data_IF_789339176658
#
_entry.id   IF_789339176658
#
_cell.length_a   1.000
_cell.length_b   1.000
_cell.length_c   1.000
_cell.angle_alpha   90.00
_cell.angle_beta   90.00
_cell.angle_gamma   90.00
#
_symmetry.space_group_name_H-M   'P 1'
#
loop_
_entity.id
_entity.type
_entity.pdbx_description
1 polymer ?
#
# COMPACT_ATOMS: atom_id res chain seq x y z
N UNK A 1 5.80 10.89 -4.55
CA UNK A 1 4.59 11.65 -5.11
C UNK A 1 3.27 10.41 -4.41
N UNK A 2 2.60 11.39 -3.15
CA UNK A 2 1.49 10.91 -2.74
C UNK A 2 0.21 10.82 -4.10
N UNK A 3 -0.24 9.81 -4.16
CA UNK A 3 -1.33 9.59 -5.86
C UNK A 3 -2.57 9.28 -5.35
N UNK A 4 -2.79 10.78 -4.55
CA UNK A 4 -4.31 11.11 -4.07
C UNK A 4 -4.78 11.37 -5.64
N UNK A 5 -5.92 10.25 -6.19
CA UNK A 5 -6.74 10.76 -7.10
C UNK A 5 -8.16 11.17 -6.50
N UNK A 6 -8.55 12.53 -6.86
CA UNK A 6 -9.74 13.08 -6.37
C UNK A 6 -10.44 12.90 -7.78
N UNK A 7 -11.79 13.10 -8.23
CA UNK A 7 -12.50 12.88 -8.83
C UNK A 7 -12.00 13.24 -10.28
N UNK A 8 -12.59 12.59 -11.50
CA UNK A 8 -12.53 12.17 -12.64
C UNK A 8 -11.13 12.31 -13.11
N UNK A 9 -10.31 11.73 -12.69
CA UNK A 9 -8.78 10.95 -12.74
C UNK A 9 -9.05 10.15 -14.08
N UNK A 10 -8.25 10.19 -15.12
CA UNK A 10 -8.17 8.95 -15.82
C UNK A 10 -7.46 7.68 -15.35
N UNK A 11 -7.04 8.11 -14.81
CA UNK A 11 -6.07 6.60 -13.52
C UNK A 11 -6.75 5.99 -12.64
N UNK A 12 -8.29 6.28 -12.43
CA UNK A 12 -9.02 5.41 -11.76
C UNK A 12 -9.67 4.60 -12.77
N UNK A 13 -9.28 3.54 -13.03
CA UNK A 13 -10.11 2.58 -14.35
C UNK A 13 -11.81 2.05 -14.15
N UNK A 14 -11.91 1.70 -12.87
CA UNK A 14 -13.35 1.47 -11.78
C UNK A 14 -14.39 2.03 -12.25
N UNK A 15 -14.02 4.02 -12.64
CA UNK A 15 -15.06 4.87 -12.59
C UNK A 15 -15.76 5.06 -11.50
N UNK A 16 -15.47 4.30 -10.31
CA UNK A 16 -16.10 4.00 -8.59
C UNK A 16 -15.34 4.73 -7.48
N UNK A 17 -15.72 6.18 -7.32
CA UNK A 17 -15.87 6.67 -6.46
C UNK A 17 -16.50 6.77 -5.16
N UNK A 18 -15.93 6.64 -3.22
CA UNK A 18 -16.73 6.96 -2.83
C UNK A 18 -15.74 8.41 -1.82
N UNK A 19 -16.30 9.60 -1.27
CA UNK A 19 -15.95 10.50 -0.39
C UNK A 19 -14.72 11.31 -1.21
N UNK A 20 -15.01 11.37 -2.59
CA UNK A 20 -14.15 11.90 -3.76
C UNK A 20 -12.68 11.00 -3.64
N UNK A 21 -12.73 9.41 -3.40
CA UNK A 21 -11.70 8.69 -3.78
C UNK A 21 -12.12 7.36 -3.83
N UNK A 22 -11.20 7.27 -5.29
CA UNK A 22 -11.46 5.58 -6.10
C UNK A 22 -11.14 4.79 -5.37
N UNK A 23 -12.27 3.93 -5.68
CA UNK A 23 -12.67 2.57 -5.29
C UNK A 23 -11.91 1.65 -6.14
N UNK A 24 -10.93 0.97 -6.30
CA UNK A 24 -10.09 0.09 -7.16
C UNK A 24 -10.86 -1.01 -6.82
N UNK A 25 -11.08 -1.35 -8.40
CA UNK A 25 -11.63 -2.39 -9.09
C UNK A 25 -10.76 -3.30 -9.50
N UNK A 26 -10.62 -4.61 -10.24
CA UNK A 26 -10.05 -5.76 -11.50
C UNK A 26 -9.40 -4.87 -11.83
N UNK A 27 -10.40 -3.82 -13.02
CA UNK A 27 -9.73 -2.87 -14.10
C UNK A 27 -8.73 -2.07 -13.71
N UNK A 28 -8.68 -1.87 -12.27
CA UNK A 28 -7.13 -0.78 -11.78
C UNK A 28 -5.52 -2.09 -11.32
N UNK A 29 -6.15 -3.32 -11.52
CA UNK A 29 -5.38 -4.39 -11.06
C UNK A 29 -3.93 -4.54 -11.38
N UNK A 30 -3.36 -4.09 -12.90
CA UNK A 30 -2.36 -3.91 -13.60
C UNK A 30 -1.91 -2.90 -13.15
N UNK A 31 -2.26 -1.39 -12.92
CA UNK A 31 -1.58 -0.54 -12.43
C UNK A 31 -1.57 -0.51 -10.71
N UNK A 32 -2.48 -1.21 -10.40
CA UNK A 32 -1.62 -1.68 -8.70
C UNK A 32 -0.40 -2.70 -8.52
N UNK A 33 -0.37 -3.51 -9.56
CA UNK A 33 0.46 -4.67 -9.12
C UNK A 33 1.83 -4.08 -9.42
N UNK A 34 2.18 -2.83 -10.29
CA UNK A 34 2.93 -2.01 -10.85
C UNK A 34 3.42 -1.16 -9.81
N UNK A 35 3.20 -0.63 -8.74
CA UNK A 35 3.35 0.03 -7.87
C UNK A 35 4.53 0.06 -6.64
N UNK A 36 5.79 0.81 -6.42
CA UNK A 36 6.42 0.39 -5.17
C UNK A 36 6.07 0.99 -3.95
N UNK A 37 4.63 1.17 -3.92
CA UNK A 37 4.12 1.70 -2.57
C UNK A 37 3.46 0.71 -2.09
N UNK A 38 3.46 0.37 -0.60
CA UNK A 38 3.47 -0.77 0.26
C UNK A 38 1.67 -0.65 0.38
N UNK A 39 1.12 0.20 0.47
CA UNK A 39 -0.18 0.44 1.00
C UNK A 39 -1.26 1.13 -0.33
N UNK A 40 -2.48 0.79 -0.17
CA UNK A 40 -3.11 1.12 -1.30
C UNK A 40 -4.50 1.48 -0.72
N UNK A 41 -5.49 2.54 -1.12
CA UNK A 41 -6.72 2.89 -0.65
C UNK A 41 -7.40 3.40 -1.96
N UNK A 42 -8.48 2.93 -1.62
CA UNK A 42 -9.68 2.50 -1.41
C UNK A 42 -9.99 0.77 -2.09
N UNK A 43 -10.27 -0.26 -1.34
CA UNK A 43 -10.67 -1.41 -1.60
C UNK A 43 -11.72 -1.86 -1.14
N UNK A 44 -13.18 -2.44 -1.60
CA UNK A 44 -14.21 -2.81 -1.04
C UNK A 44 -14.58 -3.98 -1.49
N UNK A 45 -14.56 -5.20 -0.47
CA UNK A 45 -15.38 -6.51 -0.84
C UNK A 45 -17.05 -6.58 -1.68
N UNK A 46 -17.66 -5.53 -1.18
CA UNK A 46 -18.91 -5.06 -1.72
C UNK A 46 -19.34 -4.68 -3.01
N UNK A 47 -18.21 -4.28 -3.20
CA UNK A 47 -17.93 -3.35 -4.52
C UNK A 47 -17.27 -4.68 -5.65
N UNK A 48 -16.15 -5.14 -5.45
CA UNK A 48 -15.45 -5.72 -6.59
C UNK A 48 -14.56 -6.56 -5.38
N UNK A 49 -14.97 -7.94 -4.88
CA UNK A 49 -13.89 -9.04 -4.33
C UNK A 49 -12.87 -9.23 -5.32
N UNK A 50 -12.87 -9.29 -6.27
CA UNK A 50 -11.72 -9.91 -7.43
C UNK A 50 -10.46 -8.90 -7.33
N UNK A 51 -10.65 -7.57 -6.65
CA UNK A 51 -9.14 -6.74 -6.92
C UNK A 51 -9.00 -7.35 -5.45
N UNK A 52 -9.50 -7.62 -4.14
CA UNK A 52 -8.79 -7.67 -2.90
C UNK A 52 -8.38 -9.49 -3.22
N UNK A 53 -8.73 -10.49 -3.77
CA UNK A 53 -8.44 -11.79 -3.65
C UNK A 53 -6.82 -11.44 -4.72
N UNK A 54 -6.65 -11.22 -6.52
CA UNK A 54 -5.87 -11.16 -7.10
C UNK A 54 -4.83 -10.40 -6.49
N UNK A 55 -4.93 -9.20 -5.53
CA UNK A 55 -3.92 -8.57 -4.81
C UNK A 55 -3.43 -9.42 -3.57
N UNK A 56 -4.24 -10.49 -2.79
CA UNK A 56 -3.54 -11.51 -2.22
C UNK A 56 -2.89 -12.19 -2.65
N UNK A 57 -2.81 -12.65 -4.04
CA UNK A 57 -2.43 -14.19 -4.55
C UNK A 57 -1.26 -13.46 -5.25
N UNK A 58 -1.22 -11.94 -5.64
CA UNK A 58 -0.13 -11.74 -6.01
C UNK A 58 1.50 -11.27 -4.94
N UNK A 59 0.64 -10.93 -3.67
CA UNK A 59 1.91 -10.88 -2.88
C UNK A 59 2.40 -11.97 -2.11
N UNK A 60 1.17 -13.22 -1.51
CA UNK A 60 1.46 -14.61 -2.02
C UNK A 60 2.57 -14.77 -2.00
N UNK A 61 2.68 -15.30 -4.00
CA UNK A 61 3.41 -15.30 -5.25
C UNK A 61 4.90 -14.11 -5.00
N UNK A 62 4.69 -13.11 -4.04
CA UNK A 62 5.84 -12.75 -4.24
C UNK A 62 6.64 -12.66 -3.06
N UNK A 63 6.00 -13.21 -1.70
CA UNK A 63 6.55 -13.99 -0.32
C UNK A 63 6.91 -15.13 -0.53
N UNK A 64 5.92 -16.01 -0.51
CA UNK A 64 5.99 -17.30 -0.44
C UNK A 64 7.04 -18.25 -1.89
N UNK A 65 6.31 -17.66 -3.13
CA UNK A 65 7.15 -18.17 -4.60
C UNK A 65 7.92 -17.77 -4.54
N UNK A 66 8.77 -16.71 -4.09
CA UNK A 66 9.73 -15.67 -4.69
C UNK A 66 9.90 -14.77 -5.80
N UNK A 67 8.29 -14.53 -6.01
CA UNK A 67 8.23 -14.37 -7.63
C UNK A 67 8.61 -12.47 -7.51
N UNK A 68 9.68 -11.90 -7.21
CA UNK A 68 9.65 -10.50 -7.24
C UNK A 68 9.93 -9.74 -8.00
N UNK A 69 9.01 -8.90 -8.78
CA UNK A 69 8.86 -8.02 -10.23
C UNK A 69 9.77 -7.15 -9.95
N UNK A 70 9.96 -6.22 -8.55
CA UNK A 70 10.39 -4.73 -7.78
C UNK A 70 11.16 -4.83 -6.19
N UNK A 71 12.32 -4.68 -6.25
CA UNK A 71 12.38 -4.94 -4.95
C UNK A 71 11.95 -4.08 -4.09
N UNK A 72 11.80 -4.03 -2.48
CA UNK A 72 11.06 -3.16 -1.81
C UNK A 72 12.25 -2.14 -1.49
N UNK A 73 12.04 -0.93 -2.09
CA UNK A 73 12.73 0.19 -2.02
C UNK A 73 12.81 1.07 -0.44
N UNK A 74 13.66 0.01 0.61
CA UNK A 74 13.29 0.44 2.07
C UNK A 74 13.44 2.08 2.37
N UNK A 75 14.60 2.42 2.02
CA UNK A 75 14.94 4.18 2.26
C UNK A 75 14.03 4.62 2.00
N UNK A 76 12.61 4.56 1.19
CA UNK A 76 11.67 5.54 0.86
C UNK A 76 10.94 5.70 2.23
N UNK A 77 11.03 4.56 2.81
CA UNK A 77 10.16 3.91 4.13
C UNK A 77 10.73 4.95 5.36
N UNK A 78 12.17 4.40 5.46
CA UNK A 78 12.65 5.10 6.76
C UNK A 78 12.80 6.09 6.78
N UNK A 79 12.89 6.95 5.50
CA UNK A 79 12.48 8.31 5.55
C UNK A 79 11.81 9.26 5.76
N UNK A 80 10.42 8.46 5.96
CA UNK A 80 9.08 9.35 6.36
C UNK A 80 9.04 9.90 7.70
N UNK A 81 8.77 10.88 8.00
CA UNK A 81 8.20 11.60 9.17
C UNK A 81 8.27 10.37 9.82
N UNK A 82 6.57 10.16 10.08
CA UNK A 82 5.90 9.35 10.64
C UNK A 82 7.50 8.58 11.64
N UNK A 83 8.09 7.37 10.86
CA UNK A 83 9.34 6.63 11.19
C UNK A 83 9.97 7.22 11.93
N UNK A 84 10.67 8.93 11.74
CA UNK A 84 11.34 9.33 12.37
C UNK A 84 10.86 9.87 13.91
N UNK A 85 9.71 10.24 13.90
CA UNK A 85 9.42 10.69 14.81
C UNK A 85 8.95 9.55 15.82
N UNK A 86 8.60 8.70 15.17
CA UNK A 86 7.97 7.16 16.58
C UNK A 86 9.52 7.13 16.89
N UNK A 87 10.82 6.63 16.39
CA UNK A 87 11.97 6.24 16.75
C UNK A 87 12.44 7.41 17.94
N UNK A 88 12.33 8.86 17.99
CA UNK A 88 12.56 9.52 18.32
C UNK A 88 11.41 9.63 19.95
N UNK A 89 10.27 9.54 19.33
CA UNK A 89 9.31 9.20 21.02
C UNK A 89 9.70 7.50 22.11
N UNK A 90 10.00 6.74 21.14
CA UNK A 90 10.87 5.47 21.86
C UNK A 90 11.96 5.76 22.27
N UNK A 91 12.88 6.27 22.05
CA UNK A 91 14.18 6.78 22.33
C UNK A 91 13.40 7.54 23.72
N UNK A 92 12.93 8.78 23.69
CA UNK A 92 12.55 9.46 24.82
C UNK A 92 11.80 8.39 26.10
N UNK A 93 10.98 7.76 25.59
CA UNK A 93 10.32 6.49 26.70
C UNK A 93 10.94 5.35 26.77
N UNK A 94 12.54 5.56 26.44
CA UNK A 94 13.42 4.03 27.09
C UNK A 94 13.17 2.61 26.67
N UNK A 95 12.14 2.48 25.54
CA UNK A 95 11.85 1.54 25.05
C UNK A 95 12.84 1.10 24.01
N UNK A 96 13.96 -0.36 24.39
CA UNK A 96 15.01 -1.01 23.39
C UNK A 96 14.26 -0.87 22.29
N UNK A 97 15.07 -0.54 21.50
CA UNK A 97 15.10 -1.06 19.97
C UNK A 97 14.66 -2.48 19.16
N UNK A 98 14.82 -3.29 20.10
CA UNK A 98 14.52 -4.40 19.23
C UNK A 98 13.07 -4.92 19.78
N UNK A 99 12.12 -4.48 20.00
CA UNK A 99 10.48 -4.58 20.47
C UNK A 99 10.18 -3.82 18.88
N UNK A 100 10.74 -3.80 17.91
CA UNK A 100 10.22 -3.17 16.89
C UNK A 100 10.01 -3.99 15.70
N UNK A 101 10.23 -5.35 15.74
CA UNK A 101 10.15 -5.79 14.26
C UNK A 101 8.73 -6.51 14.57
N UNK A 102 8.27 -6.52 15.27
CA UNK A 102 6.34 -7.21 15.53
C UNK A 102 5.33 -6.17 15.57
N UNK A 103 5.54 -5.54 14.41
CA UNK A 103 4.10 -4.76 13.75
C UNK A 103 4.29 -4.91 12.52
#
# INVERSE_FOLDING_TARGET
>A
MEIWQYEHSELCFSKKFRHCVCIFGIEDFPWLSNQLKLLANKMMPSFDYAAVDCMHELLFNRTHLGQINHELQLALYESQPYVSVQALMMFFRGIPSFLTVMV
#
